data_IF_367399259336
#
_entry.id   IF_367399259336
#
_cell.length_a   1.000
_cell.length_b   1.000
_cell.length_c   1.000
_cell.angle_alpha   90.00
_cell.angle_beta   90.00
_cell.angle_gamma   90.00
#
_symmetry.space_group_name_H-M   'P 1'
#
loop_
_entity.id
_entity.type
_entity.pdbx_description
1 polymer ?
#
# COMPACT_ATOMS: atom_id res chain seq x y z
N UNK A 1 12.38 38.01 -5.24
CA UNK A 1 12.02 39.23 -6.42
C UNK A 1 11.46 38.97 -7.44
N UNK A 2 10.55 39.95 -7.62
CA UNK A 2 9.54 39.58 -8.54
C UNK A 2 9.98 39.11 -9.79
N UNK A 3 9.21 38.12 -10.39
CA UNK A 3 9.32 37.89 -11.75
C UNK A 3 9.19 38.80 -12.85
N UNK A 4 10.09 38.76 -13.85
CA UNK A 4 10.25 40.27 -14.50
C UNK A 4 8.68 40.13 -15.21
N UNK A 5 7.57 38.67 -15.84
CA UNK A 5 6.33 38.65 -16.24
C UNK A 5 5.32 39.63 -15.27
N UNK A 6 5.93 39.56 -14.06
CA UNK A 6 4.71 39.84 -13.16
C UNK A 6 5.22 41.45 -13.05
N UNK A 7 6.08 41.84 -13.55
CA UNK A 7 6.47 43.32 -13.03
C UNK A 7 5.91 43.94 -14.43
N UNK A 8 5.91 43.16 -15.54
CA UNK A 8 5.22 43.48 -17.22
C UNK A 8 3.57 43.58 -16.82
N UNK A 9 3.06 42.60 -15.96
CA UNK A 9 1.95 42.53 -16.00
C UNK A 9 1.23 43.77 -14.68
N UNK A 10 1.90 44.13 -13.94
CA UNK A 10 2.02 44.83 -13.08
C UNK A 10 2.27 46.71 -13.88
N UNK A 11 3.01 46.69 -14.83
CA UNK A 11 3.34 48.34 -15.18
C UNK A 11 2.19 48.16 -16.45
N UNK A 12 1.59 47.21 -17.14
CA UNK A 12 0.56 46.92 -18.62
C UNK A 12 -1.22 47.55 -17.22
N UNK A 13 -1.22 47.02 -15.97
CA UNK A 13 -2.30 47.36 -15.25
C UNK A 13 -2.41 48.59 -14.88
N UNK A 14 -1.14 49.20 -14.23
CA UNK A 14 -1.13 50.33 -13.59
C UNK A 14 -1.52 51.37 -14.70
N UNK A 15 -0.66 51.32 -16.21
CA UNK A 15 -0.58 52.17 -17.18
C UNK A 15 -2.14 52.04 -17.98
N UNK A 16 -2.73 50.58 -17.83
CA UNK A 16 -3.27 50.84 -18.92
C UNK A 16 -5.01 51.09 -18.14
N UNK A 17 -5.14 51.17 -16.88
CA UNK A 17 -6.08 51.56 -16.03
C UNK A 17 -6.60 53.09 -16.46
N UNK A 18 -5.36 53.94 -15.82
CA UNK A 18 -6.23 55.11 -16.90
C UNK A 18 -6.01 55.94 -18.00
N UNK A 19 -5.56 55.10 -18.74
CA UNK A 19 -5.45 55.36 -20.13
C UNK A 19 -7.16 54.95 -20.66
N UNK A 20 -7.31 54.14 -20.01
CA UNK A 20 -9.03 53.42 -20.50
C UNK A 20 -10.24 54.46 -19.51
N UNK A 21 -9.78 55.05 -18.35
CA UNK A 21 -10.13 55.81 -17.82
C UNK A 21 -10.25 57.34 -18.59
N UNK A 22 -9.56 57.60 -19.07
CA UNK A 22 -9.48 59.13 -19.93
C UNK A 22 -10.21 58.41 -21.52
N UNK A 23 -10.07 57.40 -21.51
CA UNK A 23 -10.51 57.53 -23.01
C UNK A 23 -12.12 57.15 -23.20
N UNK A 24 -12.87 56.11 -22.21
CA UNK A 24 -13.96 55.75 -22.14
C UNK A 24 -14.58 56.26 -22.37
N UNK A 25 -14.79 57.99 -22.33
CA UNK A 25 -16.00 58.75 -22.55
C UNK A 25 -16.43 59.34 -24.50
N UNK A 26 -14.87 58.70 -25.36
CA UNK A 26 -15.15 58.70 -26.69
C UNK A 26 -15.07 57.58 -27.20
N UNK A 27 -14.94 56.16 -26.56
CA UNK A 27 -14.93 55.12 -27.25
C UNK A 27 -16.18 54.71 -27.88
N UNK A 28 -16.30 53.46 -28.42
CA UNK A 28 -18.18 53.08 -28.50
C UNK A 28 -17.83 52.02 -27.47
N UNK A 29 -19.46 51.80 -27.29
CA UNK A 29 -19.89 50.93 -25.56
C UNK A 29 -19.30 49.42 -25.95
N UNK A 30 -18.79 48.99 -27.27
CA UNK A 30 -18.11 47.63 -27.44
C UNK A 30 -16.56 47.43 -27.04
N UNK A 31 -16.33 48.47 -27.58
CA UNK A 31 -15.09 48.93 -27.34
C UNK A 31 -14.76 49.25 -25.77
N UNK A 32 -15.24 50.00 -24.73
CA UNK A 32 -15.60 50.27 -23.48
C UNK A 32 -15.62 48.64 -22.63
N UNK A 33 -16.19 47.96 -23.45
CA UNK A 33 -16.86 46.68 -22.86
C UNK A 33 -15.44 45.75 -22.79
N UNK A 34 -14.93 45.52 -23.97
CA UNK A 34 -13.66 45.19 -24.50
C UNK A 34 -12.06 45.34 -23.87
N UNK A 35 -11.87 46.74 -23.33
CA UNK A 35 -11.43 47.56 -22.56
C UNK A 35 -11.32 47.09 -21.05
N UNK A 36 -12.64 47.06 -21.07
CA UNK A 36 -12.96 46.91 -19.08
C UNK A 36 -12.51 45.00 -18.73
N UNK A 37 -12.76 44.45 -19.58
CA UNK A 37 -12.75 42.87 -20.23
C UNK A 37 -11.32 42.18 -19.54
N UNK A 38 -10.50 43.17 -20.42
CA UNK A 38 -8.99 43.01 -20.60
C UNK A 38 -8.43 43.20 -19.34
N UNK A 39 -8.56 44.60 -18.49
CA UNK A 39 -8.44 44.75 -17.47
C UNK A 39 -8.32 43.87 -16.42
N UNK A 40 -9.97 43.40 -16.46
CA UNK A 40 -10.34 42.14 -15.73
C UNK A 40 -9.50 40.90 -15.85
N UNK A 41 -8.96 40.78 -16.45
CA UNK A 41 -8.45 39.40 -17.14
C UNK A 41 -6.79 39.87 -16.46
N UNK A 42 -6.09 40.78 -16.82
CA UNK A 42 -5.07 41.45 -16.03
C UNK A 42 -4.42 41.26 -14.44
N UNK A 43 -5.87 41.85 -13.85
CA UNK A 43 -6.04 41.72 -12.46
C UNK A 43 -6.23 39.98 -11.95
N UNK A 44 -7.28 39.09 -12.77
CA UNK A 44 -7.28 37.60 -12.47
C UNK A 44 -5.85 37.40 -12.85
N UNK A 45 -4.94 37.38 -13.58
CA UNK A 45 -3.53 36.85 -13.83
C UNK A 45 -3.16 37.26 -12.48
N UNK A 46 -2.98 38.46 -11.91
CA UNK A 46 -2.27 39.02 -10.75
C UNK A 46 -2.61 38.39 -10.12
N UNK A 47 -3.47 38.50 -9.36
CA UNK A 47 -4.45 37.40 -8.03
C UNK A 47 -3.91 35.89 -8.35
N UNK A 48 -4.26 35.43 -9.88
CA UNK A 48 -4.04 33.74 -9.81
C UNK A 48 -2.36 33.10 -9.38
N UNK A 49 -1.40 34.56 -10.08
CA UNK A 49 -0.18 34.34 -10.07
C UNK A 49 0.48 34.46 -9.02
N UNK A 50 -0.22 35.64 -7.95
CA UNK A 50 0.08 36.23 -7.29
C UNK A 50 0.72 35.24 -5.91
N UNK A 51 0.05 33.97 -5.76
CA UNK A 51 0.55 32.59 -4.71
C UNK A 51 1.77 32.32 -5.21
N UNK A 52 2.58 32.82 -3.85
CA UNK A 52 4.08 32.04 -3.36
C UNK A 52 3.63 30.49 -3.29
N UNK A 53 4.24 30.11 -4.43
CA UNK A 53 4.00 28.16 -4.75
C UNK A 53 4.70 27.81 -3.37
N UNK A 54 3.77 27.03 -2.57
CA UNK A 54 4.39 26.12 -1.32
C UNK A 54 5.49 25.90 -1.49
N UNK A 55 6.52 26.11 -0.48
CA UNK A 55 7.98 25.70 -0.59
C UNK A 55 8.21 24.04 -0.16
N UNK A 56 8.61 24.04 -1.57
CA UNK A 56 8.41 21.95 -1.58
C UNK A 56 9.67 21.63 -1.25
N UNK A 57 9.70 21.44 0.02
CA UNK A 57 10.75 21.24 0.97
C UNK A 57 11.73 20.19 0.10
N UNK A 58 12.36 19.92 -0.40
CA UNK A 58 13.13 18.62 -1.60
C UNK A 58 13.26 17.73 0.14
N UNK A 59 12.69 16.57 -0.19
CA UNK A 59 13.43 15.39 0.34
C UNK A 59 15.00 14.94 -0.06
N UNK A 60 15.17 14.20 1.19
CA UNK A 60 16.80 13.23 0.90
C UNK A 60 17.87 14.89 0.82
N UNK A 61 18.32 14.90 2.34
CA UNK A 61 19.48 15.05 2.59
C UNK A 61 19.89 13.28 3.21
N UNK A 62 21.07 13.15 2.71
CA UNK A 62 21.76 11.97 2.86
C UNK A 62 21.95 11.79 4.39
N UNK A 63 21.33 10.42 4.91
CA UNK A 63 21.58 9.87 5.94
C UNK A 63 23.46 9.69 6.09
N UNK A 64 23.67 10.34 6.89
CA UNK A 64 25.21 10.32 6.89
C UNK A 64 24.87 9.41 8.43
N UNK A 65 25.38 8.32 8.10
CA UNK A 65 25.74 7.22 9.62
C UNK A 65 27.09 8.15 10.58
N UNK A 66 26.46 8.13 11.51
CA UNK A 66 27.48 8.25 12.83
C UNK A 66 28.11 6.90 13.36
N UNK A 67 29.16 6.80 13.52
CA UNK A 67 29.85 5.65 13.82
C UNK A 67 29.48 5.17 15.66
N UNK A 68 29.08 4.39 15.59
CA UNK A 68 29.77 2.81 17.22
C UNK A 68 30.14 1.87 16.65
N UNK A 69 31.52 1.90 16.21
CA UNK A 69 32.52 0.91 16.34
C UNK A 69 32.45 0.41 17.77
N UNK A 70 31.89 -0.92 18.77
CA UNK A 70 32.41 -0.92 19.35
C UNK A 70 33.31 -2.78 19.22
N UNK A 71 34.17 -3.31 18.89
CA UNK A 71 34.79 -4.25 18.49
C UNK A 71 34.23 -5.00 19.37
N UNK A 72 33.59 -6.11 18.69
CA UNK A 72 33.87 -7.67 19.38
C UNK A 72 34.40 -8.87 18.21
N UNK A 73 35.47 -8.89 18.00
CA UNK A 73 36.54 -9.06 17.00
C UNK A 73 36.46 -11.02 17.59
N UNK A 74 35.66 -12.05 16.97
CA UNK A 74 35.54 -13.22 17.11
C UNK A 74 35.61 -13.61 15.74
N UNK A 75 37.28 -13.78 15.74
CA UNK A 75 38.26 -14.65 14.66
C UNK A 75 37.53 -16.02 15.31
N UNK A 76 36.47 -16.40 13.84
CA UNK A 76 36.65 -18.30 13.55
C UNK A 76 36.70 -18.27 11.99
N UNK A 77 38.26 -18.64 12.19
CA UNK A 77 38.82 -19.32 10.85
C UNK A 77 38.06 -20.69 11.12
N UNK A 78 37.87 -21.23 10.23
CA UNK A 78 37.73 -22.29 9.13
C UNK A 78 37.46 -22.51 7.91
N UNK A 79 38.18 -23.72 7.30
CA UNK A 79 38.44 -23.48 5.94
C UNK A 79 37.37 -24.28 5.00
N UNK A 80 37.26 -24.01 3.70
CA UNK A 80 36.84 -24.38 2.37
C UNK A 80 36.34 -25.85 2.59
N UNK A 81 35.48 -25.85 2.05
CA UNK A 81 34.83 -27.43 1.76
C UNK A 81 35.51 -28.06 0.68
N UNK A 82 36.78 -29.10 0.77
CA UNK A 82 36.82 -29.66 -0.34
C UNK A 82 35.93 -30.70 -1.02
N UNK A 83 35.80 -30.60 -1.87
CA UNK A 83 35.45 -31.67 -2.65
C UNK A 83 35.41 -33.02 -2.25
N UNK A 84 34.75 -34.19 -2.04
CA UNK A 84 35.34 -35.67 -2.42
C UNK A 84 35.10 -36.01 -3.91
N UNK A 85 36.58 -37.07 -4.37
CA UNK A 85 36.98 -37.32 -5.49
C UNK A 85 35.67 -38.50 -5.70
N UNK A 86 35.42 -38.91 -6.96
CA UNK A 86 34.47 -39.63 -7.10
C UNK A 86 35.17 -41.36 -6.84
N UNK A 87 34.29 -42.17 -6.51
CA UNK A 87 35.35 -43.80 -6.29
C UNK A 87 34.77 -44.49 -7.57
N UNK A 88 35.91 -44.74 -7.73
CA UNK A 88 35.78 -45.84 -9.36
C UNK A 88 34.89 -46.86 -9.21
N UNK A 89 34.17 -47.37 -10.21
CA UNK A 89 33.41 -48.02 -11.15
C UNK A 89 34.00 -49.42 -10.75
N UNK A 90 33.18 -50.27 -10.07
CA UNK A 90 32.82 -51.84 -9.60
C UNK A 90 31.81 -52.10 -10.56
N UNK A 91 31.58 -52.30 -11.49
CA UNK A 91 30.35 -53.49 -12.06
C UNK A 91 30.01 -54.55 -11.13
N UNK A 92 28.54 -54.91 -11.03
CA UNK A 92 28.30 -55.99 -10.27
C UNK A 92 27.37 -56.34 -11.61
N UNK A 93 28.11 -57.72 -11.26
CA UNK A 93 27.32 -59.03 -12.46
C UNK A 93 25.59 -58.57 -12.01
N UNK A 94 24.95 -59.38 -13.21
CA UNK A 94 23.96 -60.12 -13.43
C UNK A 94 23.70 -61.17 -12.21
N UNK A 95 22.72 -61.05 -11.88
CA UNK A 95 22.19 -62.40 -11.16
C UNK A 95 20.78 -62.22 -10.75
N UNK A 96 20.12 -62.91 -11.70
CA UNK A 96 18.21 -63.49 -10.99
C UNK A 96 17.96 -63.70 -9.95
N UNK A 97 17.12 -63.29 -9.19
CA UNK A 97 16.58 -63.96 -8.00
C UNK A 97 15.76 -65.28 -8.37
N UNK A 98 16.25 -66.50 -8.27
CA UNK A 98 15.25 -67.52 -8.28
C UNK A 98 14.64 -68.16 -7.16
N UNK A 99 13.12 -67.49 -7.10
CA UNK A 99 12.44 -68.33 -6.28
C UNK A 99 12.62 -68.77 -5.66
N UNK A 100 12.64 -69.23 -3.92
CA UNK A 100 12.10 -70.52 -3.31
C UNK A 100 11.53 -70.05 -2.33
N UNK A 101 9.89 -70.92 -2.42
CA UNK A 101 9.22 -70.97 -1.64
C UNK A 101 9.16 -72.05 -0.60
N UNK A 102 9.65 -71.56 0.33
CA UNK A 102 9.23 -72.40 1.83
C UNK A 102 8.43 -72.18 2.50
N UNK A 103 7.37 -72.36 3.02
CA UNK A 103 6.48 -72.48 3.10
C UNK A 103 7.08 -73.10 4.76
N UNK A 104 6.58 -72.28 6.35
CA UNK A 104 6.72 -73.42 7.61
C UNK A 104 4.92 -73.65 8.06
N UNK A 105 5.03 -74.54 8.03
CA UNK A 105 3.70 -75.26 8.42
C UNK A 105 3.52 -74.88 9.90
N UNK A 106 2.50 -74.41 10.47
CA UNK A 106 1.31 -73.68 11.24
C UNK A 106 1.46 -75.01 12.80
N UNK A 107 2.07 -74.46 13.63
CA UNK A 107 1.75 -75.02 14.68
C UNK A 107 0.92 -74.08 15.45
N UNK A 108 0.19 -74.84 16.23
CA UNK A 108 -1.28 -73.31 16.84
C UNK A 108 -0.58 -73.71 18.60
N UNK A 109 -0.45 -72.88 19.33
CA UNK A 109 -0.84 -72.17 20.42
C UNK A 109 0.06 -70.77 21.30
N UNK A 110 -1.06 -69.86 21.74
CA UNK A 110 -0.86 -69.30 22.82
C UNK A 110 -0.53 -67.69 23.04
N UNK A 111 -1.42 -67.18 23.13
CA UNK A 111 -1.29 -65.60 23.54
C UNK A 111 -1.50 -64.70 22.07
N UNK A 112 -2.52 -63.98 22.43
CA UNK A 112 -2.84 -63.32 21.42
C UNK A 112 -2.09 -61.38 21.91
N UNK A 113 -0.95 -61.53 21.84
CA UNK A 113 -0.01 -60.43 21.90
C UNK A 113 -0.24 -59.62 21.19
N UNK A 114 -0.31 -57.97 20.90
CA UNK A 114 -0.39 -57.72 19.24
C UNK A 114 0.69 -57.10 18.96
N UNK A 115 0.95 -58.16 17.77
CA UNK A 115 2.18 -57.61 17.18
C UNK A 115 2.48 -55.94 16.52
N UNK A 116 3.70 -54.87 16.94
CA UNK A 116 3.35 -54.21 16.66
C UNK A 116 3.79 -54.26 15.22
N UNK A 117 2.81 -53.47 14.22
CA UNK A 117 3.02 -53.47 12.71
C UNK A 117 3.81 -52.23 12.55
N UNK A 118 5.29 -52.78 11.94
CA UNK A 118 6.49 -52.15 11.70
C UNK A 118 6.18 -51.49 10.32
N UNK A 119 5.31 -50.91 10.43
CA UNK A 119 5.50 -50.27 8.40
C UNK A 119 6.88 -50.03 8.22
N UNK A 120 7.73 -50.88 7.24
CA UNK A 120 8.59 -50.16 6.44
C UNK A 120 8.85 -49.15 5.69
N UNK A 121 9.18 -47.83 6.14
CA UNK A 121 9.60 -46.46 5.14
C UNK A 121 9.84 -47.49 3.92
N UNK A 122 8.84 -47.18 2.77
CA UNK A 122 9.65 -47.59 1.67
C UNK A 122 10.21 -46.44 0.50
N UNK A 123 11.10 -46.57 -0.15
CA UNK A 123 12.43 -45.44 -0.43
C UNK A 123 11.37 -44.64 -1.03
N UNK A 124 10.11 -45.24 -1.68
CA UNK A 124 9.25 -44.19 -2.68
C UNK A 124 8.57 -43.10 -1.72
N UNK A 125 7.93 -43.29 -0.11
CA UNK A 125 7.16 -43.05 0.45
C UNK A 125 8.21 -41.69 1.29
N UNK A 126 9.56 -41.86 1.59
CA UNK A 126 10.53 -40.98 2.11
C UNK A 126 10.53 -39.84 1.06
N UNK A 127 10.93 -40.03 0.19
CA UNK A 127 11.11 -39.42 -1.34
C UNK A 127 9.37 -38.08 -1.04
N UNK A 128 8.16 -39.23 -1.33
CA UNK A 128 6.88 -38.33 -1.03
C UNK A 128 6.88 -37.19 -0.32
N UNK A 129 7.42 -37.87 1.10
CA UNK A 129 7.86 -37.01 2.78
C UNK A 129 8.65 -35.55 2.66
N UNK A 130 9.28 -35.88 1.40
CA UNK A 130 10.75 -34.43 1.36
C UNK A 130 10.13 -33.94 0.18
N UNK A 131 9.60 -34.28 -0.89
CA UNK A 131 8.45 -33.80 -1.82
C UNK A 131 7.71 -32.79 -1.45
N UNK A 132 7.12 -33.31 -0.49
CA UNK A 132 5.85 -32.60 0.37
C UNK A 132 6.18 -31.58 1.27
N UNK A 133 7.14 -31.75 2.06
CA UNK A 133 7.95 -30.76 2.48
C UNK A 133 8.70 -29.86 2.35
N UNK A 134 9.40 -29.82 0.93
CA UNK A 134 9.88 -28.87 0.06
C UNK A 134 8.87 -27.67 -0.28
N UNK A 135 7.84 -28.78 -0.70
CA UNK A 135 6.63 -27.86 -1.44
C UNK A 135 5.99 -26.74 -0.27
N UNK A 136 5.47 -27.35 1.31
CA UNK A 136 4.86 -26.74 2.35
C UNK A 136 6.09 -25.91 2.47
N UNK A 137 7.44 -25.85 2.64
CA UNK A 137 8.79 -24.71 2.75
C UNK A 137 8.64 -23.90 2.21
N UNK A 138 8.21 -24.15 0.55
CA UNK A 138 8.34 -23.08 0.04
C UNK A 138 6.79 -22.37 -0.42
N UNK A 139 5.56 -22.85 0.18
CA UNK A 139 4.47 -22.05 0.27
C UNK A 139 4.70 -21.36 1.70
N UNK A 140 4.69 -21.67 2.83
CA UNK A 140 5.46 -20.96 3.72
C UNK A 140 6.49 -19.82 3.73
N UNK A 141 7.31 -19.76 2.85
CA UNK A 141 8.04 -18.75 2.37
C UNK A 141 7.52 -17.60 1.35
N UNK A 142 6.37 -18.47 0.17
CA UNK A 142 6.16 -17.05 -0.29
C UNK A 142 4.68 -16.60 0.48
N UNK A 143 3.79 -17.13 1.39
CA UNK A 143 2.86 -16.76 2.33
C UNK A 143 3.87 -15.75 3.38
N UNK A 144 5.04 -15.45 3.45
CA UNK A 144 5.70 -15.32 4.43
C UNK A 144 6.23 -13.89 4.02
N UNK A 145 6.73 -14.00 2.84
CA UNK A 145 7.03 -12.93 2.14
C UNK A 145 5.73 -11.99 1.52
N UNK A 146 4.85 -12.41 1.28
CA UNK A 146 2.99 -11.83 0.90
C UNK A 146 2.76 -11.05 1.53
N UNK A 147 2.64 -11.67 2.88
CA UNK A 147 2.30 -11.11 4.59
C UNK A 147 3.30 -9.63 4.81
N UNK A 148 4.27 -9.93 4.59
CA UNK A 148 5.63 -8.93 4.93
C UNK A 148 5.08 -7.90 3.92
N UNK A 149 5.04 -8.28 2.66
CA UNK A 149 4.55 -7.02 1.48
C UNK A 149 3.59 -6.07 2.02
N UNK A 150 2.50 -6.97 2.23
CA UNK A 150 1.07 -6.87 2.06
C UNK A 150 1.01 -5.51 3.76
N UNK A 151 1.93 -5.86 4.54
CA UNK A 151 2.26 -5.07 6.21
C UNK A 151 2.67 -3.76 5.34
N UNK A 152 4.05 -3.64 5.08
CA UNK A 152 4.37 -2.59 4.28
C UNK A 152 3.77 -1.98 3.15
N UNK A 153 2.94 -2.47 2.61
CA UNK A 153 2.23 -1.47 1.54
C UNK A 153 1.05 -0.96 2.63
N UNK A 154 0.65 -1.26 3.55
CA UNK A 154 -0.83 -1.01 4.28
C UNK A 154 0.12 0.43 5.33
N UNK A 155 1.07 0.13 5.74
CA UNK A 155 1.98 1.02 6.17
C UNK A 155 2.25 1.96 5.51
N UNK A 156 3.04 1.81 4.73
CA UNK A 156 3.16 3.21 3.79
C UNK A 156 2.10 3.91 2.82
N UNK A 157 0.66 3.28 2.68
CA UNK A 157 -0.61 3.69 2.62
C UNK A 157 -0.87 4.91 3.48
N UNK A 158 -0.77 3.94 5.03
CA UNK A 158 -0.94 5.09 5.67
C UNK A 158 -0.49 6.10 5.99
N UNK A 159 1.13 5.92 5.77
CA UNK A 159 1.87 6.78 5.84
C UNK A 159 1.49 8.54 4.63
N UNK A 160 1.64 7.84 3.86
CA UNK A 160 1.26 8.36 2.58
C UNK A 160 -0.64 9.30 2.64
N UNK A 161 -1.25 8.80 3.25
CA UNK A 161 -2.73 9.33 3.64
C UNK A 161 -2.28 10.47 4.52
N UNK A 162 -1.94 9.49 5.51
CA UNK A 162 -1.30 10.80 7.30
C UNK A 162 -0.91 12.46 6.24
N UNK A 163 0.34 11.78 5.37
CA UNK A 163 0.78 13.39 4.86
C UNK A 163 -0.22 14.06 3.82
N UNK A 164 -1.12 13.37 3.31
CA UNK A 164 -1.84 13.94 2.54
C UNK A 164 -3.00 14.75 3.10
N UNK A 165 -3.25 14.49 4.65
CA UNK A 165 -4.52 14.70 5.23
C UNK A 165 -3.34 15.38 6.25
N UNK A 166 -2.53 15.90 6.47
CA UNK A 166 -1.38 17.16 7.18
C UNK A 166 -1.03 18.37 5.85
N UNK A 167 -1.20 18.09 4.79
CA UNK A 167 -0.90 19.08 3.49
C UNK A 167 -2.24 20.00 3.35
N UNK A 168 -3.64 19.35 3.51
CA UNK A 168 -4.76 19.38 3.62
C UNK A 168 -5.27 20.13 4.49
N UNK A 169 -4.87 19.80 5.91
CA UNK A 169 -4.88 20.42 6.59
C UNK A 169 -4.30 21.68 6.87
N UNK A 170 -3.04 21.68 6.75
CA UNK A 170 -2.54 23.08 6.55
C UNK A 170 -2.87 24.43 5.70
N UNK A 171 -3.24 23.57 4.16
CA UNK A 171 -4.11 24.53 2.97
C UNK A 171 -5.21 25.10 3.78
N UNK A 172 -5.96 24.42 4.47
CA UNK A 172 -7.44 24.70 5.18
C UNK A 172 -7.12 25.97 5.96
N UNK A 173 -7.62 27.22 5.61
CA UNK A 173 -7.68 28.03 6.86
C UNK A 173 -8.46 27.94 8.48
N UNK A 174 -8.17 26.55 8.79
CA UNK A 174 -9.20 25.44 9.87
C UNK A 174 -8.59 26.30 11.12
N UNK A 175 -9.18 26.61 11.89
CA UNK A 175 -8.76 26.79 13.26
C UNK A 175 -8.74 25.44 14.19
N UNK A 176 -7.64 25.42 14.59
CA UNK A 176 -7.61 24.21 15.58
C UNK A 176 -7.76 24.31 17.27
N UNK A 177 -9.19 23.97 16.92
CA UNK A 177 -10.56 23.60 18.13
C UNK A 177 -9.71 22.75 19.34
N UNK A 178 -9.49 22.11 19.10
CA UNK A 178 -9.10 20.99 19.94
C UNK A 178 -7.86 21.85 21.22
N UNK A 179 -6.40 22.42 20.67
CA UNK A 179 -5.76 22.79 20.98
C UNK A 179 -6.39 24.21 21.57
N UNK A 180 -7.25 25.15 21.34
CA UNK A 180 -7.99 25.96 21.65
C UNK A 180 -8.83 25.48 23.03
N UNK A 181 -9.34 24.39 22.98
CA UNK A 181 -10.14 24.04 24.33
C UNK A 181 -9.03 22.98 25.14
N UNK A 182 -7.82 22.55 24.75
CA UNK A 182 -6.89 22.10 25.61
C UNK A 182 -6.23 23.16 26.74
N UNK A 183 -6.16 24.97 25.91
CA UNK A 183 -5.66 25.99 27.10
C UNK A 183 -6.41 26.28 28.14
N UNK A 184 -6.07 26.40 29.22
CA UNK A 184 -6.75 26.82 30.40
C UNK A 184 -7.56 28.32 30.32
N UNK A 185 -8.70 28.55 30.05
CA UNK A 185 -9.91 29.70 29.90
C UNK A 185 -10.33 29.64 28.62
N UNK A 186 -10.49 28.88 27.78
CA UNK A 186 -10.81 29.19 26.52
C UNK A 186 -11.79 30.18 26.46
N UNK A 187 -12.68 30.21 27.39
CA UNK A 187 -13.94 31.19 27.37
C UNK A 187 -15.32 30.52 25.79
N UNK A 188 -14.83 29.42 25.48
CA UNK A 188 -15.77 28.69 24.53
C UNK A 188 -16.59 27.56 25.88
N UNK A 189 -18.39 27.81 25.54
CA UNK A 189 -19.52 26.98 25.69
C UNK A 189 -18.91 25.63 25.03
N UNK A 190 -18.56 24.34 25.58
CA UNK A 190 -18.69 23.20 24.84
C UNK A 190 -20.20 22.61 25.25
N UNK A 191 -20.56 22.22 23.97
CA UNK A 191 -21.79 21.40 23.95
C UNK A 191 -21.92 20.01 23.80
N UNK A 192 -21.89 19.11 24.31
CA UNK A 192 -21.85 17.59 23.98
C UNK A 192 -22.76 17.12 23.52
N UNK A 193 -22.77 16.34 22.46
CA UNK A 193 -23.65 15.81 21.36
C UNK A 193 -22.84 14.04 21.59
N UNK A 194 -23.99 12.93 22.67
CA UNK A 194 -23.48 11.92 22.52
C UNK A 194 -24.55 10.86 21.56
N UNK A 195 -24.38 9.97 20.89
CA UNK A 195 -24.89 9.00 20.16
C UNK A 195 -25.54 8.07 21.47
N UNK A 196 -26.71 7.56 21.85
CA UNK A 196 -26.88 7.25 23.31
C UNK A 196 -27.11 5.22 22.54
N UNK A 197 -26.72 4.31 21.58
CA UNK A 197 -26.53 3.60 21.09
C UNK A 197 -25.06 3.23 21.61
N UNK A 198 -25.39 2.42 23.22
CA UNK A 198 -24.43 0.95 23.64
C UNK A 198 -23.03 1.50 23.07
N UNK A 199 -22.36 1.81 24.42
CA UNK A 199 -20.75 1.98 24.34
C UNK A 199 -20.35 0.89 24.10
N UNK A 200 -20.03 -0.49 23.02
CA UNK A 200 -19.49 -1.34 22.85
C UNK A 200 -18.28 -0.56 22.04
N UNK A 201 -17.18 0.03 21.68
CA UNK A 201 -16.17 -0.20 20.98
C UNK A 201 -15.62 1.84 21.24
N UNK A 202 -14.37 1.73 19.94
CA UNK A 202 -14.06 2.90 20.07
C UNK A 202 -14.70 3.92 19.51
N UNK A 203 -14.40 4.85 19.93
CA UNK A 203 -15.51 6.24 20.03
C UNK A 203 -14.40 7.20 19.46
N UNK A 204 -14.89 8.38 18.26
CA UNK A 204 -14.35 9.41 17.75
C UNK A 204 -14.95 10.60 17.90
N UNK A 205 -14.43 11.72 18.78
CA UNK A 205 -15.32 13.07 18.97
C UNK A 205 -14.90 14.16 17.45
N UNK A 206 -16.12 14.96 17.37
CA UNK A 206 -15.38 15.47 15.88
C UNK A 206 -15.94 16.87 16.72
N UNK A 207 -15.18 17.92 16.82
CA UNK A 207 -15.86 19.48 16.83
C UNK A 207 -15.56 20.49 15.91
N UNK A 208 -16.98 20.81 15.97
CA UNK A 208 -17.64 21.95 15.22
C UNK A 208 -17.60 23.31 15.72
N UNK A 209 -17.41 24.35 15.45
CA UNK A 209 -17.68 25.89 15.72
C UNK A 209 -19.36 25.74 15.62
N UNK A 210 -19.87 26.50 16.16
CA UNK A 210 -21.34 26.97 15.87
C UNK A 210 -21.15 28.66 15.84
N UNK A 211 -20.66 28.99 17.34
CA UNK A 211 -20.08 30.67 17.22
C UNK A 211 -19.19 30.84 17.76
N UNK A 212 -18.63 32.42 17.57
CA UNK A 212 -17.68 32.88 18.79
C UNK A 212 -17.25 32.16 19.52
N UNK A 213 -18.43 31.57 20.79
CA UNK A 213 -18.86 30.98 22.45
C UNK A 213 -18.97 29.58 22.11
N UNK A 214 -19.19 29.07 21.30
CA UNK A 214 -20.12 27.67 21.24
C UNK A 214 -19.28 26.73 20.17
N UNK A 215 -18.73 26.04 20.66
CA UNK A 215 -17.91 24.64 20.12
C UNK A 215 -19.04 23.13 20.58
N UNK A 216 -19.24 22.95 19.02
CA UNK A 216 -20.17 21.33 19.55
C UNK A 216 -19.21 19.89 19.65
N UNK A 217 -19.27 18.88 20.92
CA UNK A 217 -18.41 18.49 20.48
C UNK A 217 -19.68 17.03 20.27
N UNK A 218 -19.24 16.00 19.53
CA UNK A 218 -20.03 15.39 18.58
C UNK A 218 -19.27 13.87 19.04
N UNK A 219 -19.70 12.87 19.42
CA UNK A 219 -19.12 12.10 19.80
C UNK A 219 -20.17 10.44 19.39
N UNK A 220 -19.38 9.95 18.34
CA UNK A 220 -19.64 8.93 17.76
C UNK A 220 -18.57 7.59 17.50
N UNK A 221 -19.61 6.01 17.40
CA UNK A 221 -19.02 4.94 17.57
C UNK A 221 -18.04 5.32 15.99
N UNK A 222 -16.62 4.35 16.32
CA UNK A 222 -16.07 4.05 15.04
C UNK A 222 -16.25 2.89 14.94
N UNK A 223 -16.78 2.36 13.60
CA UNK A 223 -16.91 0.56 13.47
C UNK A 223 -15.74 0.61 12.86
N UNK A 224 -14.66 -0.48 13.07
CA UNK A 224 -14.10 -1.08 12.22
C UNK A 224 -14.34 -2.07 11.84
N UNK A 225 -14.45 -2.56 10.30
CA UNK A 225 -15.06 -3.63 9.67
C UNK A 225 -13.46 -4.45 9.69
N UNK A 226 -13.30 -4.93 11.16
CA UNK A 226 -12.07 -5.83 11.01
C UNK A 226 -12.78 -7.48 10.59
N UNK A 227 -12.50 -7.16 9.03
CA UNK A 227 -12.74 -8.21 8.02
C UNK A 227 -11.64 -9.30 8.67
N UNK A 228 -11.64 -10.08 9.91
CA UNK A 228 -11.09 -11.13 10.11
C UNK A 228 -11.99 -12.53 9.50
N UNK A 229 -11.62 -12.86 8.75
CA UNK A 229 -11.89 -14.28 8.43
C UNK A 229 -12.34 -14.99 9.35
N UNK A 230 -13.73 -14.93 8.61
CA UNK A 230 -14.73 -15.75 8.50
C UNK A 230 -14.44 -16.68 6.89
N UNK A 231 -13.51 -16.97 6.86
CA UNK A 231 -13.45 -18.12 5.63
C UNK A 231 -13.64 -19.41 6.04
N UNK A 232 -14.47 -20.22 7.17
CA UNK A 232 -14.56 -21.12 7.96
C UNK A 232 -15.95 -21.31 7.97
N UNK A 233 -16.64 -22.09 7.94
CA UNK A 233 -18.00 -22.40 7.64
C UNK A 233 -19.25 -21.09 6.99
N UNK A 234 -19.28 -21.43 5.53
CA UNK A 234 -20.30 -21.51 4.92
C UNK A 234 -19.72 -22.16 3.31
N UNK A 235 -19.79 -23.08 3.46
CA UNK A 235 -19.03 -24.28 2.44
C UNK A 235 -20.06 -25.05 1.82
N UNK A 236 -21.50 -25.42 2.19
CA UNK A 236 -22.69 -26.16 2.12
C UNK A 236 -23.92 -25.64 2.31
N UNK A 237 -24.86 -25.62 1.51
CA UNK A 237 -25.39 -26.34 0.33
C UNK A 237 -25.95 -25.24 -0.48
N UNK A 238 -25.24 -25.13 -1.98
CA UNK A 238 -26.65 -25.07 -2.89
C UNK A 238 -26.07 -25.52 -4.48
N UNK A 239 -26.04 -27.01 -4.36
CA UNK A 239 -26.10 -27.77 -5.45
C UNK A 239 -26.98 -27.41 -7.01
N UNK A 240 -26.69 -25.84 -7.19
CA UNK A 240 -27.53 -25.85 -8.71
C UNK A 240 -26.73 -25.60 -9.93
N UNK A 241 -26.62 -27.25 -10.51
CA UNK A 241 -26.46 -27.07 -11.86
C UNK A 241 -25.76 -27.22 -12.74
N UNK A 242 -24.29 -27.96 -13.11
CA UNK A 242 -23.50 -27.79 -13.62
C UNK A 242 -23.96 -27.19 -15.35
N UNK A 243 -23.57 -25.95 -15.37
CA UNK A 243 -23.71 -26.01 -17.19
C UNK A 243 -22.13 -25.02 -17.18
N UNK A 244 -21.12 -25.93 -18.11
CA UNK A 244 -20.29 -25.19 -18.68
C UNK A 244 -20.39 -24.19 -19.70
N UNK A 245 -19.73 -22.50 -19.23
CA UNK A 245 -19.58 -22.28 -20.50
C UNK A 245 -17.87 -22.77 -21.11
N UNK A 246 -18.56 -23.42 -22.28
CA UNK A 246 -17.48 -23.41 -23.41
C UNK A 246 -16.37 -21.95 -22.85
N UNK A 247 -15.29 -22.40 -22.84
CA UNK A 247 -13.91 -21.24 -23.39
C UNK A 247 -14.54 -20.30 -24.07
N UNK A 248 -14.18 -19.13 -22.76
CA UNK A 248 -13.63 -17.52 -22.87
C UNK A 248 -12.60 -16.99 -22.46
N UNK A 249 -12.06 -16.89 -23.71
CA UNK A 249 -10.47 -16.30 -23.20
C UNK A 249 -10.51 -14.66 -22.79
N UNK A 250 -10.58 -14.33 -21.78
CA UNK A 250 -10.81 -13.08 -20.82
C UNK A 250 -8.93 -12.89 -20.38
N UNK A 251 -7.99 -12.79 -21.47
CA UNK A 251 -6.74 -12.32 -21.35
C UNK A 251 -7.61 -10.91 -21.94
N UNK A 252 -7.19 -9.89 -21.20
CA UNK A 252 -6.74 -8.39 -21.60
C UNK A 252 -6.63 -8.21 -23.22
N UNK A 253 -7.01 -7.66 -23.93
CA UNK A 253 -6.81 -7.62 -25.20
C UNK A 253 -5.12 -6.86 -25.90
N UNK A 254 -3.99 -7.17 -26.51
CA UNK A 254 -2.92 -6.91 -26.61
C UNK A 254 -3.51 -5.47 -26.90
N UNK A 255 -1.77 -4.72 -26.62
CA UNK A 255 -2.21 -3.00 -27.02
C UNK A 255 -1.70 -2.78 -28.63
N UNK A 256 -3.12 -1.97 -29.28
CA UNK A 256 -3.02 -1.63 -30.63
C UNK A 256 -1.76 -1.44 -30.93
N UNK A 257 -1.17 -2.24 -32.30
CA UNK A 257 -0.16 -1.58 -32.62
C UNK A 257 0.02 -0.07 -33.17
N UNK A 258 1.29 0.04 -32.26
CA UNK A 258 1.96 1.40 -32.57
C UNK A 258 2.12 1.51 -34.50
N UNK A 259 2.05 2.51 -34.75
CA UNK A 259 1.99 3.03 -35.99
C UNK A 259 3.67 2.67 -36.03
N UNK A 260 4.82 2.39 -36.81
CA UNK A 260 6.08 2.39 -37.15
C UNK A 260 6.61 3.93 -36.79
N UNK A 261 7.67 4.37 -36.28
CA UNK A 261 8.18 5.51 -36.70
C UNK A 261 8.18 6.86 -37.13
N UNK A 262 8.04 7.47 -38.00
CA UNK A 262 8.44 8.27 -39.23
C UNK A 262 10.04 8.14 -39.24
N UNK A 263 10.27 7.57 -40.65
CA UNK A 263 11.70 7.64 -40.95
C UNK A 263 12.44 8.73 -41.06
N UNK A 264 13.76 8.60 -40.33
CA UNK A 264 14.76 9.79 -40.06
C UNK A 264 14.59 10.51 -40.97
N UNK A 265 14.39 11.61 -41.28
CA UNK A 265 14.57 12.91 -42.09
C UNK A 265 16.20 12.79 -41.94
N UNK A 266 16.61 12.67 -43.54
CA UNK A 266 17.92 13.11 -43.96
C UNK A 266 17.69 14.73 -44.33
#
# INVERSE_FOLDING_TARGET
MASVSRLIVWSMFLLGTPAFLILQGSVTPIARLAGATTLLALLSILMFTGRPAPDIIAPIAAIKSAPVASSVEIKSDLPEPQAPEPPAIATPREDTPAVNNTNPESTKDSAKIAEKYAVSSDAQMEFEDEVEQFVENRRERRTEIRERIARERRMSLASMRNKRLREWASTEDGEGLHELIEGTQHGLQILEYRDDKREDGASGSSLVRIDDRRVLRITRRIAFNSLRSTTDEEAIEEDAEHKDPSSDSNMPPPPPDMPPPPPPSM
#
